data_IF_602930483986
#
_entry.id   IF_602930483986
#
_cell.length_a   1.000
_cell.length_b   1.000
_cell.length_c   1.000
_cell.angle_alpha   90.00
_cell.angle_beta   90.00
_cell.angle_gamma   90.00
#
_symmetry.space_group_name_H-M   'P 1'
#
loop_
_entity.id
_entity.type
_entity.pdbx_description
1 polymer ?
#
# COMPACT_ATOMS: atom_id res chain seq x y z
N UNK A 1 0.27 17.24 -6.55
CA UNK A 1 0.57 16.10 -5.48
C UNK A 1 -0.51 14.97 -5.78
N UNK A 2 0.47 13.75 -6.03
CA UNK A 2 -0.46 13.04 -6.11
C UNK A 2 -0.06 11.58 -5.79
N UNK A 3 -0.87 11.11 -4.79
CA UNK A 3 -0.42 9.67 -4.20
C UNK A 3 0.09 8.68 -5.40
N UNK A 4 1.34 8.21 -5.16
CA UNK A 4 1.47 6.52 -6.10
C UNK A 4 0.74 5.94 -5.88
N UNK A 5 0.94 4.79 -6.83
CA UNK A 5 -0.09 3.71 -7.10
C UNK A 5 0.61 3.00 -5.60
N UNK A 6 1.74 2.57 -5.37
CA UNK A 6 2.35 2.47 -4.31
C UNK A 6 2.01 2.70 -2.75
N UNK A 7 1.69 4.11 -2.82
CA UNK A 7 1.13 4.63 -1.86
C UNK A 7 -0.36 4.49 -1.26
N UNK A 8 -1.07 4.42 -2.46
CA UNK A 8 -2.43 3.91 -2.15
C UNK A 8 -2.86 2.60 -2.02
N UNK A 9 -2.02 1.60 -2.33
CA UNK A 9 -1.84 0.38 -2.29
C UNK A 9 -1.87 0.22 -0.79
N UNK A 10 -0.66 0.80 0.36
CA UNK A 10 -0.44 1.01 1.27
C UNK A 10 -1.51 1.38 2.42
N UNK A 11 -2.27 2.57 1.78
CA UNK A 11 -3.33 3.00 2.65
C UNK A 11 -4.31 1.89 2.43
N UNK A 12 -4.55 1.06 1.35
CA UNK A 12 -5.58 -0.08 0.99
C UNK A 12 -5.29 -1.01 2.13
N UNK A 13 -3.89 -1.31 2.61
CA UNK A 13 -3.34 -2.52 3.23
C UNK A 13 -3.53 -2.11 4.95
N UNK A 14 -3.04 -0.95 5.28
CA UNK A 14 -4.10 -0.35 6.33
C UNK A 14 -5.31 -0.59 7.21
N UNK A 15 -5.70 -0.25 5.58
CA UNK A 15 -7.22 -0.03 5.65
C UNK A 15 -8.20 -1.77 6.16
N UNK A 16 -7.06 -2.95 5.47
CA UNK A 16 -7.83 -3.71 5.83
C UNK A 16 -7.18 -4.26 6.85
N UNK A 17 -6.08 -4.11 7.26
CA UNK A 17 -5.61 -4.50 8.61
C UNK A 17 -6.47 -3.75 9.74
N UNK A 18 -7.08 -2.19 9.70
CA UNK A 18 -7.88 -1.91 10.56
C UNK A 18 -9.34 -2.56 10.76
N UNK A 19 -10.07 -3.17 9.60
CA UNK A 19 -10.96 -3.40 9.34
C UNK A 19 -10.99 -5.56 9.92
N UNK A 20 -9.73 -5.77 9.95
CA UNK A 20 -9.69 -7.64 10.36
C UNK A 20 -9.46 -7.33 12.14
N UNK A 21 -8.79 -6.69 12.32
CA UNK A 21 -8.39 -6.23 14.13
C UNK A 21 -9.37 -5.39 14.66
N UNK A 22 -10.26 -4.94 14.09
CA UNK A 22 -11.50 -4.35 14.64
C UNK A 22 -10.62 -2.76 15.27
N UNK A 23 -9.55 -2.27 14.83
CA UNK A 23 -8.58 -1.41 15.55
C UNK A 23 -8.65 0.30 14.54
N UNK A 24 -8.52 1.48 14.97
CA UNK A 24 -8.90 2.42 14.49
C UNK A 24 -7.52 2.29 13.58
N UNK A 25 -7.99 3.12 12.37
CA UNK A 25 -6.85 3.32 11.09
C UNK A 25 -6.35 4.61 11.21
N UNK A 26 -6.79 5.23 12.02
CA UNK A 26 -6.18 7.63 11.84
C UNK A 26 -4.78 6.66 12.78
N UNK A 27 -4.20 6.30 13.76
CA UNK A 27 -2.83 6.12 14.12
C UNK A 27 -2.31 5.28 12.98
N UNK A 28 -2.41 4.50 12.14
CA UNK A 28 -1.84 3.75 11.01
C UNK A 28 -1.34 4.46 10.55
N UNK A 29 -2.37 5.23 9.70
CA UNK A 29 -2.07 6.30 8.79
C UNK A 29 -1.01 7.54 9.37
N UNK A 30 -0.97 8.61 10.21
CA UNK A 30 -0.10 8.96 10.75
C UNK A 30 1.52 8.65 11.16
N UNK A 31 1.27 7.78 11.36
CA UNK A 31 2.75 6.64 11.33
C UNK A 31 3.22 6.51 9.61
N UNK A 32 3.00 6.80 8.91
CA UNK A 32 3.08 6.40 7.61
C UNK A 32 4.01 7.59 7.16
N UNK A 33 4.64 7.05 6.64
CA UNK A 33 6.46 8.22 6.12
C UNK A 33 5.84 8.41 4.74
N UNK A 34 5.72 9.00 4.18
CA UNK A 34 5.49 9.34 2.89
C UNK A 34 6.94 10.75 2.55
N UNK A 35 7.59 9.91 1.17
CA UNK A 35 8.82 10.88 0.92
C UNK A 35 8.10 10.87 -0.27
N UNK A 36 8.82 12.07 -1.43
CA UNK A 36 8.75 12.52 -2.93
C UNK A 36 9.56 11.01 -3.63
N UNK A 37 8.63 10.54 -4.45
CA UNK A 37 9.10 9.75 -5.72
C UNK A 37 11.25 9.88 -5.66
N UNK A 38 12.17 9.12 -5.48
CA UNK A 38 13.05 9.79 -6.30
C UNK A 38 13.19 9.54 -7.90
N UNK A 39 12.55 8.81 -8.29
CA UNK A 39 12.67 8.56 -9.98
C UNK A 39 11.39 9.46 -10.44
N UNK A 40 11.20 9.96 -9.41
CA UNK A 40 9.71 11.73 -10.45
C UNK A 40 10.28 12.65 -10.24
N UNK A 41 11.50 12.83 -11.54
CA UNK A 41 11.43 14.33 -11.66
C UNK A 41 10.84 15.66 -11.13
N UNK A 42 9.90 15.39 -11.49
CA UNK A 42 8.42 16.45 -11.26
C UNK A 42 7.97 16.44 -9.88
N UNK A 43 8.46 15.27 -8.71
CA UNK A 43 8.16 15.57 -7.72
C UNK A 43 6.72 15.56 -7.08
N UNK A 44 6.01 14.75 -8.30
CA UNK A 44 4.68 15.15 -8.13
C UNK A 44 3.99 13.82 -7.70
N UNK A 45 4.53 12.57 -7.29
CA UNK A 45 4.32 11.45 -6.81
C UNK A 45 4.74 11.14 -5.42
N UNK A 46 3.89 10.74 -4.52
CA UNK A 46 4.38 10.42 -3.09
C UNK A 46 4.51 8.23 -2.77
N UNK A 47 5.88 8.67 -2.46
CA UNK A 47 5.69 6.84 -2.04
C UNK A 47 5.57 6.84 -0.45
N UNK A 48 5.54 5.49 -0.18
CA UNK A 48 4.96 5.50 1.37
C UNK A 48 6.88 4.28 2.06
N UNK A 49 7.15 4.48 2.91
CA UNK A 49 8.89 3.82 3.09
C UNK A 49 8.62 2.73 3.89
N UNK A 50 7.56 3.14 5.10
CA UNK A 50 7.15 2.20 5.95
C UNK A 50 5.48 1.56 5.18
N UNK A 51 5.62 0.54 4.96
CA UNK A 51 3.90 0.15 4.23
C UNK A 51 3.61 -0.94 5.48
N UNK A 52 2.15 -0.82 5.74
CA UNK A 52 1.73 -1.53 6.80
C UNK A 52 2.04 -3.34 6.32
N UNK A 53 2.39 -3.92 7.51
CA UNK A 53 2.63 -5.26 7.46
C UNK A 53 1.14 -6.27 7.69
N UNK A 54 0.46 -6.71 7.17
CA UNK A 54 -0.45 -7.32 7.30
C UNK A 54 -0.10 -8.87 7.84
N UNK A 55 -0.62 -9.94 8.34
CA UNK A 55 -0.65 -11.43 8.64
C UNK A 55 -1.97 -11.77 7.96
N UNK A 56 -2.09 -12.37 6.94
CA UNK A 56 -2.99 -13.11 6.42
C UNK A 56 -3.34 -14.47 6.86
N UNK A 57 -3.98 -14.98 7.60
CA UNK A 57 -3.33 -16.38 8.07
C UNK A 57 -4.19 -17.55 7.56
N UNK A 58 -4.75 -16.87 6.65
CA UNK A 58 -5.66 -17.47 5.45
C UNK A 58 -5.73 -17.20 4.23
N UNK A 59 -4.77 -16.62 3.37
CA UNK A 59 -4.57 -15.96 1.93
C UNK A 59 -5.04 -17.37 1.38
N UNK A 60 -6.00 -17.62 0.83
CA UNK A 60 -6.37 -18.28 -0.56
C UNK A 60 -6.28 -17.05 -1.30
N UNK A 61 -4.97 -16.87 -1.76
CA UNK A 61 -4.51 -16.52 -2.93
C UNK A 61 -4.57 -16.72 -3.61
N UNK A 62 -6.21 -16.06 -4.26
CA UNK A 62 -6.74 -16.31 -5.69
C UNK A 62 -5.56 -16.06 -6.72
N UNK A 63 -4.50 -16.75 -7.33
CA UNK A 63 -3.78 -16.31 -8.80
C UNK A 63 -3.93 -15.51 -9.30
N UNK A 64 -4.08 -13.57 -9.23
CA UNK A 64 -4.45 -13.22 -10.04
C UNK A 64 -3.09 -12.31 -10.36
N UNK A 65 -2.07 -12.81 -10.86
CA UNK A 65 -1.29 -11.69 -11.50
C UNK A 65 -0.57 -13.19 -12.46
N UNK A 66 -1.82 -13.88 -13.67
CA UNK A 66 -0.90 -14.54 -14.93
C UNK A 66 -0.41 -13.16 -15.55
N UNK A 67 0.58 -12.97 -15.42
CA UNK A 67 1.53 -11.93 -16.86
C UNK A 67 1.42 -13.23 -17.30
N UNK A 68 0.76 -13.21 -18.36
CA UNK A 68 0.54 -14.28 -20.09
C UNK A 68 1.22 -12.59 -20.53
N UNK A 69 2.27 -12.94 -20.71
CA UNK A 69 3.15 -12.30 -21.89
C UNK A 69 2.92 -13.20 -22.95
N UNK A 70 1.75 -12.91 -23.55
CA UNK A 70 1.72 -12.82 -24.89
C UNK A 70 2.51 -11.86 -25.69
N UNK A 71 3.59 -12.34 -26.38
CA UNK A 71 4.99 -12.11 -27.27
C UNK A 71 4.72 -11.01 -27.75
#
# INVERSE_FOLDING_TARGET
MKLSNQALGAIMMALQKSLMEQSDIVPVLQDMNFIHDPADQSQSALVVTNPPVINIENADVAEAFDDTVEE
#
